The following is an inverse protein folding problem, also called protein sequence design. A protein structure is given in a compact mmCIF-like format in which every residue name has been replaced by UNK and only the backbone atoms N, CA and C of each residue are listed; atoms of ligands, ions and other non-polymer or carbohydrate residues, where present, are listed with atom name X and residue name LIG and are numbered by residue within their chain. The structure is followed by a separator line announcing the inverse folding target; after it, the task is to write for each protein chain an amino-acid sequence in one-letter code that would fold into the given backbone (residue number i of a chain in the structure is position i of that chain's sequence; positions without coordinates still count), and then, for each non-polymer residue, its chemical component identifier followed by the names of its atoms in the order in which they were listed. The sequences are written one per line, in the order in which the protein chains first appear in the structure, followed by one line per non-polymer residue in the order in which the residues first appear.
data_IF_648539736593
#
_entry.id   IF_648539736593
#
_cell.length_a   1.000
_cell.length_b   1.000
_cell.length_c   1.000
_cell.angle_alpha   90.00
_cell.angle_beta   90.00
_cell.angle_gamma   90.00
#
_symmetry.space_group_name_H-M   'P 1'
#
loop_
_entity.id
_entity.type
_entity.pdbx_description
1 polymer ?
#
# COMPACT_ATOMS: atom_id res chain seq x y z
N UNK A 1 1.14 -11.03 13.25
CA UNK A 1 1.40 -11.10 11.71
C UNK A 1 0.63 -12.51 11.50
N UNK A 2 -0.38 -12.29 10.32
CA UNK A 2 -1.53 -12.93 9.04
C UNK A 2 -0.89 -12.81 8.18
N UNK A 3 -0.72 -14.35 7.39
CA UNK A 3 -0.58 -14.01 6.16
C UNK A 3 -1.67 -14.09 5.27
N UNK A 4 -2.25 -13.64 4.72
CA UNK A 4 -3.50 -13.54 3.71
C UNK A 4 -3.20 -13.57 2.27
N UNK A 5 -3.86 -14.21 1.47
CA UNK A 5 -4.09 -14.59 0.52
C UNK A 5 -4.41 -13.30 -0.56
N UNK A 6 -4.08 -12.78 -1.61
CA UNK A 6 -4.92 -11.71 -2.31
C UNK A 6 -5.94 -11.48 -2.82
N UNK A 7 -6.96 -12.22 -2.97
CA UNK A 7 -8.45 -12.10 -2.55
C UNK A 7 -8.65 -11.52 -1.28
N UNK A 8 -8.02 -11.81 -0.10
CA UNK A 8 -8.81 -11.13 1.03
C UNK A 8 -8.22 -9.48 0.85
N UNK A 9 -9.39 -9.07 1.41
CA UNK A 9 -9.48 -7.54 1.29
C UNK A 9 -7.87 -6.72 2.63
N UNK A 10 -6.88 -5.91 1.84
CA UNK A 10 -6.23 -5.22 3.22
C UNK A 10 -7.40 -4.52 4.31
N UNK A 11 -6.53 -4.63 5.45
CA UNK A 11 -6.94 -3.41 6.78
C UNK A 11 -8.05 -2.43 5.63
N UNK A 12 -8.94 -2.39 6.41
CA UNK A 12 -10.07 -1.03 6.36
C UNK A 12 -9.40 0.09 6.48
N UNK A 13 -8.80 0.71 7.41
CA UNK A 13 -8.06 1.66 7.65
C UNK A 13 -7.00 2.15 6.08
N UNK A 14 -6.46 1.23 4.99
CA UNK A 14 -5.59 1.31 4.03
C UNK A 14 -7.10 1.68 2.74
N UNK A 15 -8.07 1.14 2.83
CA UNK A 15 -8.71 0.96 1.68
C UNK A 15 -9.52 2.74 1.32
N UNK A 16 -9.60 2.95 -0.19
CA UNK A 16 -9.72 4.11 -0.72
C UNK A 16 -8.54 4.72 -1.61
N UNK A 17 -8.21 5.89 -2.12
CA UNK A 17 -7.69 6.52 -2.69
C UNK A 17 -6.75 7.31 -1.75
N UNK A 18 -5.32 7.74 -2.10
CA UNK A 18 -4.49 8.14 -1.61
C UNK A 18 -3.55 9.07 -2.27
N UNK A 19 -3.17 10.56 -2.21
CA UNK A 19 -2.11 10.72 -3.67
C UNK A 19 -1.18 11.35 -2.23
N UNK A 20 0.01 10.93 -3.45
CA UNK A 20 1.65 11.19 -2.58
C UNK A 20 1.57 13.06 -2.07
N UNK A 21 2.12 13.22 -0.94
CA UNK A 21 2.40 14.46 -0.30
C UNK A 21 3.57 15.61 -1.45
N UNK A 22 4.62 14.08 -1.48
CA UNK A 22 6.00 15.16 -2.58
C UNK A 22 5.32 15.41 -4.10
N UNK A 23 4.16 14.85 -4.62
CA UNK A 23 3.74 14.44 -6.10
C UNK A 23 2.78 14.05 -6.27
N UNK A 24 1.47 15.19 -6.56
CA UNK A 24 0.25 14.76 -6.32
C UNK A 24 -0.14 14.32 -7.79
N UNK A 25 0.70 14.02 -8.59
CA UNK A 25 0.04 13.01 -9.60
C UNK A 25 0.42 11.38 -9.72
N UNK A 26 1.17 11.39 -8.47
CA UNK A 26 1.53 10.15 -7.68
C UNK A 26 0.36 9.67 -6.56
N UNK A 27 -0.84 8.14 -7.28
CA UNK A 27 -1.72 8.09 -6.79
C UNK A 27 -1.37 6.71 -6.03
N UNK A 28 -1.87 6.34 -4.56
CA UNK A 28 -1.91 5.15 -4.43
C UNK A 28 -4.01 4.47 -4.07
N UNK A 29 -4.19 3.68 -4.58
CA UNK A 29 -5.74 3.46 -4.99
C UNK A 29 -5.90 1.62 -4.13
N UNK A 30 -6.07 1.27 -3.22
CA UNK A 30 -6.48 0.23 -2.24
C UNK A 30 -7.99 -0.18 -2.52
N UNK A 31 -8.36 -1.12 -3.28
CA UNK A 31 -9.51 -1.49 -3.09
C UNK A 31 -10.14 -2.96 -2.95
N UNK A 32 -10.03 -3.53 -1.93
CA UNK A 32 -10.04 -4.80 -1.30
C UNK A 32 -8.42 -5.21 -1.07
N UNK A 33 -8.45 -6.24 -1.77
CA UNK A 33 -7.03 -7.11 -2.29
C UNK A 33 -6.56 -6.28 -3.35
N UNK A 34 -6.44 -5.21 -4.17
CA UNK A 34 -6.06 -4.82 -5.49
C UNK A 34 -5.48 -3.62 -5.04
N UNK A 35 -4.02 -3.51 -5.02
CA UNK A 35 -3.09 -2.41 -5.02
C UNK A 35 -2.80 -1.41 -6.20
N UNK A 36 -3.30 -0.94 -6.37
CA UNK A 36 -2.67 0.01 -7.37
C UNK A 36 -1.75 1.59 -7.31
N UNK A 37 -0.73 1.74 -7.70
CA UNK A 37 0.61 2.83 -7.29
C UNK A 37 0.66 3.24 -9.02
N UNK A 38 1.13 4.94 -8.79
CA UNK A 38 1.55 5.26 -10.01
C UNK A 38 0.64 4.81 -11.43
N UNK A 39 -0.37 4.65 -11.36
CA UNK A 39 -1.65 3.91 -12.45
C UNK A 39 -1.30 2.27 -12.79
N UNK A 40 -0.06 1.68 -12.35
CA UNK A 40 0.28 0.45 -12.09
C UNK A 40 -0.19 -0.51 -11.22
N UNK A 41 -0.95 -1.72 -11.31
CA UNK A 41 -1.28 -2.71 -10.46
C UNK A 41 -0.26 -3.74 -9.70
N UNK A 42 0.09 -3.35 -8.71
CA UNK A 42 0.87 -4.26 -7.73
C UNK A 42 0.74 -5.80 -8.14
N UNK A 43 1.42 -6.87 -8.40
CA UNK A 43 0.91 -8.06 -8.89
C UNK A 43 1.50 -9.10 -8.14
N UNK A 44 1.16 -9.08 -6.47
CA UNK A 44 2.13 -10.13 -5.60
C UNK A 44 0.71 -11.46 -5.36
N UNK A 45 1.27 -11.88 -5.02
CA UNK A 45 0.33 -13.49 -4.78
C UNK A 45 -0.09 -13.31 -2.99
N UNK A 46 0.50 -12.84 -2.42
CA UNK A 46 0.01 -12.95 -0.68
C UNK A 46 0.21 -11.89 0.19
N UNK A 47 -0.24 -11.25 0.89
CA UNK A 47 0.12 -9.84 2.11
C UNK A 47 0.38 -10.84 3.14
N UNK A 48 1.24 -9.93 4.31
CA UNK A 48 1.47 -10.24 5.70
C UNK A 48 0.91 -8.95 5.99
N UNK A 49 -0.08 -9.25 6.99
CA UNK A 49 -0.46 -8.37 7.96
C UNK A 49 0.27 -8.22 9.30
N UNK A 50 0.56 -6.91 10.00
CA UNK A 50 1.07 -6.79 11.08
C UNK A 50 0.28 -5.60 11.82
N UNK A 51 0.67 -5.50 12.95
CA UNK A 51 0.17 -4.42 13.84
C UNK A 51 0.98 -4.95 15.04
N UNK A 52 1.99 -3.44 15.15
CA UNK A 52 2.75 -3.61 16.04
C UNK A 52 3.11 -1.93 16.50
N UNK A 53 3.32 -1.93 17.95
CA UNK A 53 3.51 -0.42 17.75
C UNK A 53 2.27 0.92 17.83
N UNK A 54 0.91 -0.03 17.54
CA UNK A 54 -0.06 0.65 16.82
C UNK A 54 0.43 1.15 15.40
N UNK A 55 1.36 0.85 15.07
CA UNK A 55 1.57 0.72 13.54
C UNK A 55 0.61 0.05 12.61
N UNK A 56 0.20 -0.15 11.62
CA UNK A 56 -0.87 -1.23 11.01
C UNK A 56 0.46 -1.44 9.73
N UNK A 57 0.79 -2.64 9.59
CA UNK A 57 1.73 -2.82 8.53
C UNK A 57 1.72 -3.84 7.47
N UNK A 58 1.31 -3.42 6.16
CA UNK A 58 0.95 -4.74 5.11
C UNK A 58 2.19 -5.04 4.41
N UNK A 59 2.88 -5.89 4.22
CA UNK A 59 4.11 -6.55 3.41
C UNK A 59 3.33 -7.15 2.15
N UNK A 60 3.47 -6.65 1.10
CA UNK A 60 3.16 -7.76 -0.07
C UNK A 60 4.23 -8.33 -0.70
N UNK A 61 4.19 -9.90 -1.13
CA UNK A 61 4.93 -10.59 -1.37
C UNK A 61 4.28 -11.65 -2.65
N UNK A 62 5.13 -12.27 -3.02
CA UNK A 62 4.78 -13.12 -4.26
C UNK A 62 5.67 -14.67 -3.83
N UNK A 63 4.93 -15.71 -4.45
CA UNK A 63 5.75 -16.84 -3.96
C UNK A 63 7.12 -17.68 -5.19
N UNK A 64 7.37 -16.93 -6.07
CA UNK A 64 8.36 -17.04 -7.02
C UNK A 64 9.47 -16.05 -6.40
N UNK A 65 10.22 -16.62 -5.82
CA UNK A 65 11.34 -16.34 -5.08
C UNK A 65 12.43 -15.85 -6.62
N UNK A 66 12.86 -16.62 -7.71
CA UNK A 66 13.23 -15.90 -8.74
C UNK A 66 12.87 -14.92 -9.05
N UNK A 67 11.68 -13.86 -9.31
CA UNK A 67 11.62 -12.63 -9.22
C UNK A 67 11.48 -11.96 -8.53
N UNK A 68 11.65 -11.80 -6.96
CA UNK A 68 11.49 -11.93 -5.69
C UNK A 68 12.34 -10.24 -5.64
N UNK A 69 13.84 -9.98 -5.97
CA UNK A 69 14.76 -9.02 -6.39
C UNK A 69 13.64 -8.12 -7.39
N UNK A 70 13.20 -8.46 -8.44
CA UNK A 70 12.70 -7.37 -9.80
C UNK A 70 11.74 -6.90 -9.02
N UNK A 71 10.92 -7.86 -8.14
CA UNK A 71 9.24 -7.38 -7.76
C UNK A 71 9.72 -6.48 -6.47
N UNK A 72 10.94 -6.35 -5.57
CA UNK A 72 11.29 -5.73 -4.60
C UNK A 72 11.74 -4.29 -5.48
N UNK A 73 12.09 -4.38 -6.16
CA UNK A 73 12.69 -2.60 -7.16
C UNK A 73 11.80 -2.48 -8.03
N UNK A 74 10.50 -2.91 -8.51
CA UNK A 74 9.48 -2.25 -9.39
C UNK A 74 8.61 -2.17 -8.52
N UNK A 75 7.77 -3.12 -7.55
CA UNK A 75 6.44 -2.38 -6.74
C UNK A 75 6.78 -2.04 -5.73
N UNK A 76 5.79 -1.46 -4.63
CA UNK A 76 5.58 -1.62 -3.35
C UNK A 76 5.69 -2.71 -2.69
N UNK A 77 6.45 -2.92 -1.94
CA UNK A 77 6.63 -4.42 -0.79
C UNK A 77 6.00 -3.88 0.36
N UNK A 78 5.83 -2.52 0.85
CA UNK A 78 5.35 -2.65 2.44
C UNK A 78 4.70 -1.25 2.36
N UNK A 79 3.70 -1.40 3.32
CA UNK A 79 2.18 0.13 3.08
C UNK A 79 2.26 -0.12 4.90
N UNK A 80 2.52 1.35 5.29
CA UNK A 80 2.62 1.12 6.58
C UNK A 80 1.75 2.21 7.20
N UNK A 81 0.40 2.22 8.13
CA UNK A 81 -0.25 3.10 8.72
C UNK A 81 0.51 3.85 9.85
N UNK A 82 1.00 4.69 10.36
CA UNK A 82 1.23 5.19 11.43
C UNK A 82 0.39 4.96 12.90
N UNK A 83 0.76 5.20 13.49
CA UNK A 83 -0.38 5.61 14.92
C UNK A 83 -0.79 7.17 14.70
N UNK A 84 -0.60 7.93 14.12
CA UNK A 84 -0.83 9.24 13.92
C UNK A 84 -1.78 9.39 12.37
N UNK A 85 -1.70 8.13 12.01
CA UNK A 85 -2.75 7.72 10.65
C UNK A 85 -2.31 8.39 9.21
N UNK A 86 -0.99 8.91 9.55
CA UNK A 86 0.04 8.63 8.80
C UNK A 86 0.17 6.90 7.29
N UNK A 87 -0.38 7.53 6.02
CA UNK A 87 0.20 6.43 5.41
C UNK A 87 1.42 6.54 4.56
N UNK A 88 2.51 5.08 4.65
CA UNK A 88 3.68 5.19 3.66
C UNK A 88 3.25 3.97 3.09
N UNK A 89 4.03 4.18 2.12
CA UNK A 89 4.58 2.84 0.57
C UNK A 89 5.92 3.12 0.99
N UNK A 90 6.29 1.94 0.77
CA UNK A 90 8.01 1.51 0.67
C UNK A 90 8.33 -0.09 -0.54
N UNK A 91 9.24 0.36 -0.68
CA UNK A 91 10.08 -0.73 -1.55
C UNK A 91 11.71 -0.05 -1.49
N UNK A 92 12.43 -0.59 -2.11
CA UNK A 92 14.12 -1.08 -1.65
C UNK A 92 15.07 0.53 -2.40
N UNK A 93 13.86 0.89 -3.13
CA UNK A 93 14.51 2.11 -4.32
C UNK A 93 13.87 3.57 -3.40
N UNK A 94 12.39 3.09 -2.78
CA UNK A 94 12.08 4.53 -2.23
C UNK A 94 10.84 4.42 -1.44
N UNK A 95 10.35 5.71 -0.29
CA UNK A 95 9.77 5.99 0.41
C UNK A 95 8.50 6.95 0.00
N UNK A 96 7.49 6.84 0.11
CA UNK A 96 6.87 7.62 -0.17
C UNK A 96 5.62 7.94 0.90
N UNK A 97 4.92 9.58 1.26
CA UNK A 97 4.01 9.53 2.32
C UNK A 97 3.07 9.61 1.14
N UNK A 98 2.09 9.31 1.78
CA UNK A 98 0.49 9.84 0.99
C UNK A 98 -0.48 10.58 1.88
N UNK A 99 -1.14 11.13 1.91
CA UNK A 99 -2.49 11.67 2.33
C UNK A 99 -3.64 10.89 1.55
N UNK A 100 -4.55 10.70 2.46
CA UNK A 100 -6.14 10.57 2.06
C UNK A 100 -6.70 11.77 1.09
N UNK A 101 -6.90 10.88 -0.34
CA UNK A 101 -7.73 11.88 -1.04
C UNK A 101 -9.10 12.27 -0.58
N UNK A 102 -9.03 13.30 0.10
CA UNK A 102 -10.11 14.18 0.41
C UNK A 102 -11.60 14.10 -0.47
N UNK A 103 -12.88 12.94 -0.50
CA UNK A 103 -13.92 13.09 -1.30
C UNK A 103 -13.90 14.73 -1.32
N UNK A 104 -13.31 15.78 -1.85
CA UNK A 104 -13.64 17.58 -2.33
C UNK A 104 -15.13 17.19 -2.10
N UNK A 105 -15.43 17.98 -0.74
CA UNK A 105 -17.23 18.32 -0.35
C UNK A 105 -17.62 19.35 -1.97
N UNK A 106 -18.15 18.30 -2.84
CA UNK A 106 -18.77 19.41 -3.62
C UNK A 106 -19.98 19.83 -2.67
N UNK A 107 -19.40 21.58 -2.62
CA UNK A 107 -20.72 22.66 -2.25
C UNK A 107 -20.78 23.30 -1.25
N UNK A 108 -20.69 24.38 -1.45
CA UNK A 108 -21.01 25.46 -0.34
C UNK A 108 -20.77 26.77 -1.42
#
# INVERSE_FOLDING_TARGET
MERLGRDAPLPEEMQGRWIDVEDPASELIIQGGEVTCFEQSVAYDYKVVNTDDGALTVSLKIDDQAKEDTFQRSNITELVITPDGDFHAYNVRFASQFERAESQPNGG
#
